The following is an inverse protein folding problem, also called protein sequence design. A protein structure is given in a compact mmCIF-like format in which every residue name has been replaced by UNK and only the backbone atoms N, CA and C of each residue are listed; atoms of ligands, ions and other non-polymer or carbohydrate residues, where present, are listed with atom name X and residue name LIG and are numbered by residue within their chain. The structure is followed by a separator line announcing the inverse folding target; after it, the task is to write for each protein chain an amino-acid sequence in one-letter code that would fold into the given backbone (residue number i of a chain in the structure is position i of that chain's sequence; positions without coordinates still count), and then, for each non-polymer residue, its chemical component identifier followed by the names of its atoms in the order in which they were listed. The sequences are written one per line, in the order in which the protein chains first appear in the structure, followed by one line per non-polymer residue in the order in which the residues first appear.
data_IF_256024745001
#
_entry.id   IF_256024745001
#
_cell.length_a   1.000
_cell.length_b   1.000
_cell.length_c   1.000
_cell.angle_alpha   90.00
_cell.angle_beta   90.00
_cell.angle_gamma   90.00
#
_symmetry.space_group_name_H-M   'P 1'
#
loop_
_entity.id
_entity.type
_entity.pdbx_description
1 polymer ?
#
# COMPACT_ATOMS: atom_id res chain seq x y z
N UNK A 1 23.28 -1.49 -75.56
CA UNK A 1 21.58 -2.33 -75.39
C UNK A 1 21.99 -2.39 -73.98
N UNK A 2 21.39 -1.49 -73.27
CA UNK A 2 19.85 -1.84 -72.08
C UNK A 2 19.92 -3.29 -71.55
N UNK A 3 20.12 -3.48 -70.43
CA UNK A 3 18.99 -3.11 -69.58
C UNK A 3 19.00 -2.93 -67.80
N UNK A 4 18.46 -1.94 -67.60
CA UNK A 4 18.38 -2.02 -65.80
C UNK A 4 17.07 -2.49 -65.22
N UNK A 5 16.93 -2.90 -64.53
CA UNK A 5 15.88 -3.19 -63.37
C UNK A 5 16.32 -3.32 -62.45
N UNK A 6 15.78 -1.62 -61.33
CA UNK A 6 14.50 -1.63 -61.41
C UNK A 6 13.59 -2.20 -60.06
N UNK A 7 13.84 -2.12 -58.71
CA UNK A 7 13.67 -2.42 -57.54
C UNK A 7 12.05 -1.51 -57.33
N UNK A 8 11.01 -2.54 -57.20
CA UNK A 8 9.89 -2.36 -56.80
C UNK A 8 9.31 -2.04 -55.27
N UNK A 9 8.94 -0.79 -55.04
CA UNK A 9 8.88 -0.69 -53.27
C UNK A 9 7.22 -0.40 -53.81
N UNK A 10 7.16 -1.51 -53.07
CA UNK A 10 5.32 -1.89 -52.82
C UNK A 10 5.26 -1.19 -51.53
N UNK A 11 3.90 -0.14 -51.70
CA UNK A 11 3.64 1.14 -50.14
C UNK A 11 2.41 0.53 -49.96
N UNK A 12 2.18 -0.43 -49.10
CA UNK A 12 0.93 -0.86 -48.44
C UNK A 12 0.46 0.42 -47.70
N UNK A 13 -0.33 1.33 -47.93
CA UNK A 13 -1.21 2.14 -47.31
C UNK A 13 -2.25 1.34 -46.25
N UNK A 14 -2.04 1.04 -44.91
CA UNK A 14 -3.02 0.17 -44.04
C UNK A 14 -3.92 1.31 -43.43
N UNK A 15 -5.34 1.49 -43.39
CA UNK A 15 -5.85 2.84 -42.89
C UNK A 15 -6.64 2.45 -41.48
N UNK A 16 -5.60 3.55 -40.95
CA UNK A 16 -6.07 3.61 -39.28
C UNK A 16 -7.47 3.47 -38.96
N UNK A 17 -8.15 2.84 -39.14
CA UNK A 17 -9.58 2.75 -38.61
C UNK A 17 -9.51 3.00 -37.02
N UNK A 18 -9.75 3.99 -36.62
CA UNK A 18 -9.33 4.73 -35.53
C UNK A 18 -10.59 4.23 -34.63
N UNK A 19 -10.26 2.47 -34.28
CA UNK A 19 -10.95 2.37 -33.07
C UNK A 19 -11.03 2.73 -31.94
N UNK A 20 -12.24 3.29 -31.37
CA UNK A 20 -11.81 4.17 -30.07
C UNK A 20 -11.80 3.11 -28.98
N UNK A 21 -10.50 2.21 -28.78
CA UNK A 21 -10.29 1.45 -27.58
C UNK A 21 -10.82 2.19 -26.59
N UNK A 22 -12.64 1.89 -25.66
CA UNK A 22 -12.52 2.20 -24.54
C UNK A 22 -11.02 1.89 -23.75
N UNK A 23 -10.88 3.10 -23.28
CA UNK A 23 -9.72 3.04 -22.16
C UNK A 23 -10.55 1.80 -20.95
N UNK A 24 -10.75 0.81 -20.98
CA UNK A 24 -10.53 -0.01 -19.50
C UNK A 24 -8.93 0.44 -19.05
N UNK A 25 -9.08 1.23 -17.89
CA UNK A 25 -8.37 1.12 -17.20
C UNK A 25 -7.89 -0.19 -16.83
N UNK A 26 -6.33 -1.13 -16.60
CA UNK A 26 -6.31 -2.33 -17.12
C UNK A 26 -6.06 -2.37 -15.35
N UNK A 27 -7.16 -3.05 -15.38
CA UNK A 27 -7.39 -3.60 -13.82
C UNK A 27 -6.47 -4.81 -13.72
N UNK A 28 -5.25 -4.13 -12.99
CA UNK A 28 -4.16 -5.42 -12.65
C UNK A 28 -4.41 -5.63 -11.66
N UNK A 29 -5.02 -7.07 -11.46
CA UNK A 29 -4.78 -7.86 -10.17
C UNK A 29 -3.15 -8.15 -9.89
N UNK A 30 -2.43 -8.60 -8.51
CA UNK A 30 -1.88 -8.45 -8.43
C UNK A 30 -1.87 -9.49 -6.91
N UNK A 31 -1.16 -10.69 -7.36
CA UNK A 31 -1.38 -11.74 -6.10
C UNK A 31 0.04 -10.98 -4.99
N UNK A 32 -0.60 -10.74 -3.85
CA UNK A 32 0.30 -10.11 -2.54
C UNK A 32 1.22 -11.41 -1.81
N UNK A 33 -0.09 -12.16 -1.32
CA UNK A 33 0.56 -13.64 -1.14
C UNK A 33 -0.07 -14.87 -1.11
N UNK A 34 0.19 -15.87 -1.01
CA UNK A 34 -0.07 -17.12 -0.81
C UNK A 34 0.30 -18.08 -0.05
N UNK A 35 -0.52 -18.01 1.10
CA UNK A 35 -0.13 -18.92 2.08
C UNK A 35 -0.80 -20.37 1.79
N UNK A 36 0.07 -21.29 2.24
CA UNK A 36 -0.20 -22.94 2.04
C UNK A 36 -0.22 -23.40 3.20
N UNK A 37 0.17 -22.79 4.45
CA UNK A 37 0.39 -23.98 5.62
C UNK A 37 -0.68 -24.39 6.11
N UNK A 38 -2.33 -24.84 5.68
CA UNK A 38 -3.29 -25.35 6.13
C UNK A 38 -3.67 -25.82 4.39
N UNK A 39 -2.75 -27.06 3.51
CA UNK A 39 -3.13 -27.67 2.88
C UNK A 39 -3.72 -28.84 2.88
N UNK A 40 -5.30 -28.91 1.96
CA UNK A 40 -4.88 -28.46 0.85
C UNK A 40 -6.03 -27.26 0.43
N UNK A 41 -6.23 -26.20 2.03
CA UNK A 41 -7.38 -25.04 1.68
C UNK A 41 -5.88 -24.27 1.36
N UNK A 42 -5.89 -23.23 0.46
CA UNK A 42 -4.66 -22.50 0.09
C UNK A 42 -5.44 -20.85 -0.35
N UNK A 43 -4.48 -20.13 0.84
CA UNK A 43 -5.52 -18.61 0.64
C UNK A 43 -4.60 -18.09 -0.21
N UNK A 44 -5.15 -17.11 -1.17
CA UNK A 44 -4.19 -15.66 -2.06
C UNK A 44 -5.06 -14.54 -1.70
N UNK A 45 -4.27 -13.67 -1.32
CA UNK A 45 -4.23 -12.24 -0.63
C UNK A 45 -4.29 -11.28 -2.41
N UNK A 46 -4.84 -11.05 -2.77
CA UNK A 46 -4.69 -9.69 -3.93
C UNK A 46 -5.22 -8.73 -4.07
N UNK A 47 -4.13 -7.74 -4.66
CA UNK A 47 -4.73 -6.06 -4.60
C UNK A 47 -5.23 -6.18 -5.89
N UNK A 48 -6.09 -5.23 -6.52
CA UNK A 48 -6.91 -4.59 -7.56
C UNK A 48 -6.55 -3.41 -7.88
N UNK A 49 -5.70 -2.70 -8.58
CA UNK A 49 -5.26 -1.58 -8.54
C UNK A 49 -6.26 -1.47 -10.08
N UNK A 50 -7.58 -0.39 -9.67
CA UNK A 50 -8.32 0.22 -10.45
C UNK A 50 -9.75 0.07 -9.67
N UNK A 51 -10.43 0.60 -10.67
CA UNK A 51 -12.14 1.20 -9.93
C UNK A 51 -13.01 -0.69 -9.50
N UNK A 52 -13.33 -0.77 -8.71
CA UNK A 52 -13.81 -1.88 -7.89
C UNK A 52 -14.72 -2.81 -9.01
N UNK A 53 -14.45 -3.90 -8.94
CA UNK A 53 -14.81 -4.94 -10.00
C UNK A 53 -15.43 -6.12 -8.92
N UNK A 54 -16.47 -6.20 -9.73
CA UNK A 54 -17.26 -7.05 -9.31
C UNK A 54 -16.46 -8.68 -9.16
N UNK A 55 -16.81 -9.21 -7.66
CA UNK A 55 -15.77 -10.36 -7.82
C UNK A 55 -16.56 -11.72 -8.59
N UNK A 56 -17.36 -11.59 -8.76
CA UNK A 56 -17.68 -12.45 -9.94
C UNK A 56 -17.10 -12.68 -11.33
N UNK A 57 -16.20 -11.25 -11.57
CA UNK A 57 -15.64 -11.38 -12.81
C UNK A 57 -13.97 -11.96 -12.64
N UNK A 58 -14.00 -12.14 -10.77
CA UNK A 58 -12.70 -12.57 -10.75
C UNK A 58 -12.05 -14.26 -11.53
N UNK A 59 -11.29 -14.67 -11.61
CA UNK A 59 -11.02 -15.94 -12.49
C UNK A 59 -9.39 -16.48 -11.95
N UNK A 60 -9.88 -17.31 -11.01
CA UNK A 60 -8.62 -18.20 -10.57
C UNK A 60 -8.13 -19.43 -11.67
N UNK A 61 -6.95 -19.52 -12.23
CA UNK A 61 -6.16 -20.29 -12.77
C UNK A 61 -4.86 -20.94 -11.96
N UNK A 62 -4.95 -22.47 -12.16
CA UNK A 62 -3.87 -22.97 -11.46
C UNK A 62 -3.67 -24.23 -12.61
N UNK A 63 -2.13 -23.82 -12.92
CA UNK A 63 -1.18 -24.29 -14.00
C UNK A 63 -2.26 -24.58 -15.78
N UNK A 64 -2.85 -23.37 -15.58
CA UNK A 64 -3.13 -22.75 -16.83
C UNK A 64 -4.96 -23.23 -16.92
N UNK A 65 -5.33 -24.12 -15.73
CA UNK A 65 -6.70 -24.84 -15.65
C UNK A 65 -7.61 -24.15 -14.85
N UNK A 66 -8.89 -23.58 -15.06
CA UNK A 66 -9.79 -22.97 -14.46
C UNK A 66 -10.47 -23.42 -12.73
N UNK A 67 -9.75 -22.71 -11.92
CA UNK A 67 -10.27 -23.56 -10.48
C UNK A 67 -11.66 -22.87 -10.63
N UNK A 68 -12.36 -23.91 -10.05
CA UNK A 68 -14.02 -23.79 -9.71
C UNK A 68 -14.22 -23.88 -8.13
N UNK A 69 -15.15 -23.13 -7.60
CA UNK A 69 -15.74 -22.91 -6.47
C UNK A 69 -14.85 -22.39 -5.59
N UNK A 70 -13.68 -21.64 -5.63
CA UNK A 70 -12.92 -20.72 -5.14
C UNK A 70 -13.76 -19.49 -4.09
N UNK A 71 -13.67 -19.25 -3.23
CA UNK A 71 -14.72 -17.86 -2.02
C UNK A 71 -13.73 -16.73 -2.55
N UNK A 72 -14.03 -15.63 -2.87
CA UNK A 72 -13.66 -14.59 -2.93
C UNK A 72 -14.42 -13.54 -2.16
N UNK A 73 -13.37 -12.94 -0.95
CA UNK A 73 -14.36 -11.86 0.10
C UNK A 73 -13.13 -10.51 -0.32
N UNK A 74 -13.51 -9.47 0.29
CA UNK A 74 -12.95 -8.14 0.33
C UNK A 74 -12.44 -8.68 2.03
N UNK A 75 -10.97 -7.84 1.87
CA UNK A 75 -10.22 -8.22 2.54
C UNK A 75 -10.73 -7.90 3.87
N UNK A 76 -11.79 -6.55 4.00
CA UNK A 76 -12.57 -5.99 5.85
C UNK A 76 -13.93 -7.22 5.13
N UNK A 77 -14.15 -8.10 4.66
CA UNK A 77 -14.95 -8.96 4.95
C UNK A 77 -14.45 -10.37 6.05
N UNK A 78 -13.17 -10.28 5.71
CA UNK A 78 -12.46 -11.72 6.54
C UNK A 78 -12.23 -11.28 7.89
N UNK A 79 -11.42 -12.66 8.56
CA UNK A 79 -11.19 -12.29 9.80
C UNK A 79 -9.53 -12.59 9.67
N UNK A 80 -9.07 -12.52 8.43
CA UNK A 80 -7.15 -11.96 8.62
C UNK A 80 -7.20 -10.81 9.32
N UNK A 81 -6.47 -10.39 10.31
CA UNK A 81 -6.29 -9.56 10.78
C UNK A 81 -5.41 -8.34 10.58
N UNK A 82 -5.90 -7.07 10.04
CA UNK A 82 -5.16 -6.16 9.32
C UNK A 82 -4.14 -5.42 10.37
N UNK A 83 -2.65 -5.21 9.62
CA UNK A 83 -1.64 -4.39 10.88
C UNK A 83 -1.05 -3.27 9.78
N UNK A 84 -2.05 -2.37 10.50
CA UNK A 84 -1.67 -0.98 10.39
C UNK A 84 -0.61 -0.41 10.91
N UNK A 85 0.61 -0.11 10.49
CA UNK A 85 1.14 1.37 11.42
C UNK A 85 1.26 2.75 10.51
N UNK A 86 0.06 3.69 11.91
CA UNK A 86 -0.37 5.02 11.34
C UNK A 86 1.12 6.04 11.38
N UNK A 87 1.65 6.52 10.80
CA UNK A 87 2.99 7.02 10.84
C UNK A 87 2.63 8.68 10.68
N UNK A 88 2.90 9.28 11.70
CA UNK A 88 2.27 10.68 11.67
C UNK A 88 3.63 11.58 12.09
N UNK A 89 3.54 12.72 10.81
CA UNK A 89 4.44 14.03 10.80
C UNK A 89 4.30 14.30 12.16
N UNK A 90 5.37 15.16 13.08
CA UNK A 90 5.72 15.83 13.96
C UNK A 90 6.65 16.54 13.95
N UNK A 91 7.16 17.42 12.80
CA UNK A 91 8.20 18.09 12.43
C UNK A 91 7.82 19.80 12.79
N UNK A 92 8.49 20.40 12.90
CA UNK A 92 8.10 21.68 13.22
C UNK A 92 6.66 22.53 12.71
N UNK A 93 6.67 22.32 10.74
CA UNK A 93 6.26 23.14 9.62
C UNK A 93 4.62 22.31 10.52
N UNK A 94 4.08 21.03 11.35
CA UNK A 94 3.10 20.94 11.70
C UNK A 94 2.44 21.17 12.67
N UNK A 95 2.82 22.58 13.15
CA UNK A 95 2.57 23.58 14.45
C UNK A 95 1.88 24.60 13.55
N UNK A 96 1.99 24.77 12.52
CA UNK A 96 1.95 25.97 11.54
C UNK A 96 0.27 25.67 10.88
N UNK A 97 -0.84 26.30 11.05
CA UNK A 97 -2.24 26.51 10.20
C UNK A 97 -3.39 25.37 10.82
N UNK A 98 -2.82 24.99 12.26
CA UNK A 98 -3.21 24.04 12.92
C UNK A 98 -3.15 22.47 12.13
N UNK A 99 -2.81 22.09 11.35
CA UNK A 99 -1.96 20.87 10.75
C UNK A 99 -1.71 19.66 11.20
N UNK A 100 -1.03 19.97 12.78
CA UNK A 100 -0.76 18.42 14.05
C UNK A 100 -2.49 18.56 14.48
N UNK A 101 -3.23 19.68 14.53
CA UNK A 101 -4.35 19.02 14.82
C UNK A 101 -5.51 18.43 14.08
N UNK A 102 -5.46 18.52 13.29
CA UNK A 102 -6.24 17.99 11.91
C UNK A 102 -5.58 16.66 11.76
N UNK A 103 -4.28 16.09 11.57
CA UNK A 103 -4.01 15.09 11.69
C UNK A 103 -4.47 14.25 12.40
N UNK A 104 -3.98 15.07 14.12
CA UNK A 104 -4.89 14.13 15.08
C UNK A 104 -6.56 14.28 15.08
N UNK A 105 -6.76 14.36 14.18
CA UNK A 105 -8.39 14.82 14.03
C UNK A 105 -8.59 13.54 13.08
N UNK A 106 -8.00 13.05 11.98
CA UNK A 106 -8.38 12.29 11.09
C UNK A 106 -7.59 10.47 11.90
N UNK A 107 -6.76 11.02 12.39
CA UNK A 107 -6.25 9.99 13.02
C UNK A 107 -7.07 9.20 14.47
N UNK A 108 -7.31 10.09 15.05
CA UNK A 108 -8.61 9.62 15.77
C UNK A 108 -9.76 9.09 14.83
N UNK A 109 -10.39 9.47 13.73
CA UNK A 109 -11.23 8.88 13.36
C UNK A 109 -10.86 7.64 12.83
N UNK A 110 -9.73 7.21 12.32
CA UNK A 110 -9.32 6.44 11.38
C UNK A 110 -9.16 5.52 12.53
N UNK A 111 -8.55 5.42 13.43
CA UNK A 111 -8.67 4.42 14.98
C UNK A 111 -10.06 4.14 15.25
N UNK A 112 -10.75 4.95 15.46
CA UNK A 112 -12.45 4.64 16.07
C UNK A 112 -13.06 3.47 14.75
N UNK A 113 -12.63 3.94 13.57
CA UNK A 113 -13.37 3.12 12.21
C UNK A 113 -12.97 1.92 11.75
N UNK A 114 -11.74 1.79 12.83
CA UNK A 114 -11.25 0.36 12.81
C UNK A 114 -12.28 -1.12 13.13
N UNK A 115 -11.82 -2.49 12.19
CA UNK A 115 -12.42 -3.36 12.59
C UNK A 115 -12.04 -3.99 14.03
N UNK A 116 -12.38 -4.85 14.67
CA UNK A 116 -12.41 -5.40 15.60
C UNK A 116 -11.02 -6.14 15.83
N UNK A 117 -10.65 -7.12 14.71
CA UNK A 117 -9.21 -7.50 14.94
C UNK A 117 -8.39 -6.61 14.51
N UNK A 118 -8.56 -5.18 14.01
CA UNK A 118 -7.14 -4.84 13.03
C UNK A 118 -6.08 -4.35 14.63
N UNK A 119 -5.01 -4.65 14.50
CA UNK A 119 -3.93 -3.86 14.92
C UNK A 119 -3.22 -3.18 14.29
N UNK A 120 -3.09 -1.70 14.85
CA UNK A 120 -2.60 -0.72 14.99
C UNK A 120 -1.20 -0.14 15.68
N UNK A 121 -0.14 -0.15 14.99
CA UNK A 121 0.45 0.52 15.53
C UNK A 121 0.83 2.16 14.94
N UNK A 122 1.45 2.93 16.26
CA UNK A 122 1.23 4.35 15.98
C UNK A 122 2.84 4.99 16.46
N UNK A 123 3.11 5.39 15.49
CA UNK A 123 4.79 5.78 15.07
C UNK A 123 4.45 7.03 15.01
N UNK A 124 5.19 8.29 15.37
CA UNK A 124 5.73 9.74 15.13
C UNK A 124 6.41 10.20 14.43
N UNK A 125 7.24 10.66 14.10
CA UNK A 125 8.41 11.34 13.21
C UNK A 125 8.19 12.63 13.15
N UNK A 126 9.66 13.08 13.54
CA UNK A 126 10.51 14.23 12.94
C UNK A 126 12.06 14.25 12.73
N UNK A 127 13.03 14.80 13.59
CA UNK A 127 14.27 14.38 13.11
C UNK A 127 14.68 13.02 13.49
N UNK A 128 14.04 12.31 14.01
CA UNK A 128 14.03 11.25 14.04
C UNK A 128 12.30 10.67 14.52
N UNK A 129 12.19 9.06 13.92
CA UNK A 129 11.33 8.46 14.36
C UNK A 129 10.81 7.62 15.40
N UNK A 130 9.83 7.98 16.04
CA UNK A 130 9.69 6.76 17.39
C UNK A 130 8.05 6.08 17.25
N UNK A 131 8.41 4.87 17.78
CA UNK A 131 7.33 3.69 17.93
C UNK A 131 6.65 4.48 19.52
N UNK A 132 5.19 5.42 19.52
CA UNK A 132 4.76 5.64 20.42
C UNK A 132 3.60 4.47 20.95
N UNK A 133 3.23 3.65 20.58
CA UNK A 133 2.40 2.40 20.59
C UNK A 133 2.45 1.36 19.67
N UNK A 134 2.61 0.27 20.15
CA UNK A 134 3.60 -0.95 19.13
C UNK A 134 1.68 -2.01 18.80
N UNK A 135 2.00 -2.64 18.04
CA UNK A 135 0.76 -3.07 17.21
C UNK A 135 -0.30 -3.77 18.71
N UNK A 136 -1.00 -3.27 18.31
CA UNK A 136 -2.86 -2.90 19.54
C UNK A 136 -3.94 -3.03 18.88
N UNK A 137 -4.90 -3.47 19.48
CA UNK A 137 -6.28 -3.71 19.25
C UNK A 137 -7.11 -2.44 20.21
N UNK A 138 -6.14 -2.17 20.99
CA UNK A 138 -6.66 -1.13 22.16
C UNK A 138 -6.95 0.00 21.49
N UNK A 139 -8.32 0.66 21.15
CA UNK A 139 -7.71 1.83 20.84
C UNK A 139 -7.71 3.01 21.77
N UNK A 140 -8.18 2.88 23.08
CA UNK A 140 -7.06 3.72 24.22
C UNK A 140 -5.90 3.78 24.37
N UNK A 141 -4.88 3.32 24.04
CA UNK A 141 -3.74 3.05 24.07
C UNK A 141 -3.26 4.25 22.75
N UNK A 142 -3.80 3.77 21.75
CA UNK A 142 -3.68 4.75 20.23
C UNK A 142 -4.26 6.35 20.86
N UNK A 143 -5.30 6.36 20.65
CA UNK A 143 -5.96 8.01 21.39
C UNK A 143 -5.08 8.96 22.20
N UNK A 144 -4.64 7.90 22.95
CA UNK A 144 -3.69 8.65 24.01
C UNK A 144 -2.38 8.78 23.35
N UNK A 145 -1.81 7.69 22.78
CA UNK A 145 -0.60 8.84 22.10
C UNK A 145 -0.76 9.73 20.78
N UNK A 146 -1.74 9.52 19.87
CA UNK A 146 -1.79 10.16 19.47
C UNK A 146 -2.42 11.76 19.98
N UNK A 147 -3.50 11.95 20.90
CA UNK A 147 -3.11 13.07 21.98
C UNK A 147 -1.94 13.74 22.29
N UNK A 148 -1.13 12.83 22.74
CA UNK A 148 0.53 13.34 23.05
C UNK A 148 1.30 13.77 22.21
N UNK A 149 0.89 13.71 20.76
CA UNK A 149 1.83 14.21 19.96
C UNK A 149 2.23 15.55 20.03
N UNK A 150 2.95 16.20 19.69
CA UNK A 150 3.68 17.66 19.33
C UNK A 150 4.57 17.59 18.40
N UNK A 151 4.37 19.46 17.87
CA UNK A 151 5.10 19.25 16.47
C UNK A 151 6.31 20.11 16.79
N UNK A 152 7.65 19.57 15.94
CA UNK A 152 9.38 19.85 16.54
C UNK A 152 10.04 19.21 15.87
N UNK A 153 11.17 19.98 15.80
CA UNK A 153 12.25 19.55 14.97
C UNK A 153 12.33 19.29 12.93
N UNK A 154 12.52 18.91 12.61
CA UNK A 154 13.30 18.51 11.03
C UNK A 154 11.92 17.63 10.70
N UNK A 155 12.13 16.22 9.56
CA UNK A 155 11.52 15.79 8.60
C UNK A 155 12.16 14.52 8.00
N UNK A 156 12.63 13.69 9.10
CA UNK A 156 12.92 12.20 8.52
C UNK A 156 11.99 10.75 8.37
N UNK A 157 11.48 11.26 7.30
CA UNK A 157 10.64 10.70 6.47
C UNK A 157 11.04 8.96 6.38
N UNK A 158 11.72 8.86 5.57
CA UNK A 158 12.67 8.03 5.08
C UNK A 158 12.65 6.91 5.94
N UNK A 159 13.38 7.54 7.37
CA UNK A 159 13.39 6.91 8.29
C UNK A 159 12.60 6.27 8.91
N UNK A 160 11.05 7.00 9.02
CA UNK A 160 10.24 7.05 9.86
C UNK A 160 9.40 5.59 8.99
N UNK A 161 9.68 5.97 7.58
CA UNK A 161 8.65 4.78 6.74
C UNK A 161 9.78 3.04 6.71
N UNK A 162 10.85 3.37 6.77
CA UNK A 162 11.99 1.63 7.08
C UNK A 162 11.79 1.54 8.31
N UNK A 163 11.58 1.92 9.71
CA UNK A 163 11.00 2.16 10.86
C UNK A 163 9.74 1.19 10.81
N UNK A 164 8.82 1.90 10.32
CA UNK A 164 7.50 1.07 10.22
C UNK A 164 7.16 -0.13 9.59
N UNK A 165 8.12 -0.20 8.70
CA UNK A 165 8.05 -1.99 7.63
C UNK A 165 8.84 -2.80 8.79
N UNK A 166 9.64 -2.31 9.59
CA UNK A 166 10.63 -3.56 10.14
C UNK A 166 9.92 -3.56 11.40
N UNK A 167 8.47 -2.85 12.00
CA UNK A 167 7.54 -3.44 12.64
C UNK A 167 6.88 -4.89 12.65
N UNK A 168 6.57 -5.05 11.18
CA UNK A 168 6.32 -6.45 10.57
C UNK A 168 6.93 -7.36 10.89
N UNK A 169 8.19 -7.71 10.75
CA UNK A 169 9.26 -8.68 11.26
C UNK A 169 8.74 -9.87 12.07
N UNK A 170 8.13 -8.78 12.76
CA UNK A 170 7.50 -9.74 14.36
C UNK A 170 6.10 -10.08 14.40
N UNK A 171 5.55 -9.57 13.60
CA UNK A 171 4.55 -9.61 12.72
C UNK A 171 3.70 -10.46 11.85
N UNK A 172 3.92 -11.47 11.30
CA UNK A 172 4.14 -12.38 9.95
C UNK A 172 2.89 -12.79 9.79
N UNK A 173 2.07 -12.73 10.61
CA UNK A 173 0.65 -12.94 10.33
C UNK A 173 -0.60 -12.06 10.32
N UNK A 174 0.10 -10.42 10.43
CA UNK A 174 -0.56 -9.47 9.96
C UNK A 174 -0.98 -9.34 8.45
N UNK A 175 -1.93 -9.17 7.45
CA UNK A 175 -2.07 -7.85 6.37
C UNK A 175 -0.98 -6.30 6.54
N UNK A 176 -0.22 -6.15 5.93
CA UNK A 176 0.74 -5.14 6.09
C UNK A 176 0.61 -3.84 5.86
N UNK A 177 0.57 -2.88 6.28
CA UNK A 177 -0.33 -2.03 5.56
C UNK A 177 0.57 -0.50 6.45
N UNK A 178 1.25 0.52 5.94
CA UNK A 178 1.63 1.57 6.65
C UNK A 178 1.01 3.24 5.96
N UNK A 179 0.79 3.72 6.78
CA UNK A 179 -0.49 4.89 6.23
C UNK A 179 0.51 6.24 6.79
N UNK A 180 1.06 7.00 6.16
CA UNK A 180 1.70 7.99 6.40
C UNK A 180 1.17 8.90 6.25
N UNK A 181 0.77 10.62 7.19
CA UNK A 181 0.23 11.63 6.99
C UNK A 181 1.44 12.76 7.43
N UNK A 182 1.32 13.38 6.39
CA UNK A 182 2.97 14.25 6.74
C UNK A 182 2.55 15.48 5.45
N UNK A 183 2.70 16.97 6.17
CA UNK A 183 2.69 17.97 5.24
C UNK A 183 4.02 18.49 4.35
N UNK A 184 5.11 17.87 4.61
CA UNK A 184 6.23 17.88 3.28
C UNK A 184 7.38 16.67 3.23
N UNK A 185 8.64 17.40 2.43
CA UNK A 185 9.32 16.27 2.13
C UNK A 185 10.43 16.04 3.17
N UNK A 186 11.01 14.90 3.23
CA UNK A 186 12.09 14.42 3.78
C UNK A 186 13.31 15.63 3.50
N UNK A 187 13.80 16.08 4.82
CA UNK A 187 14.73 17.30 5.24
C UNK A 187 16.21 16.18 5.69
N UNK A 188 16.33 15.47 6.62
CA UNK A 188 17.12 14.83 7.66
C UNK A 188 17.24 13.56 7.64
N UNK A 189 16.61 12.51 6.82
CA UNK A 189 16.57 11.23 6.71
C UNK A 189 18.05 10.43 6.54
N UNK A 190 18.59 9.69 7.33
CA UNK A 190 20.02 8.96 7.11
C UNK A 190 19.47 7.78 5.97
N UNK A 191 18.07 7.36 5.77
CA UNK A 191 17.50 6.35 5.08
C UNK A 191 17.42 7.23 3.52
N UNK A 192 17.82 6.57 2.56
CA UNK A 192 17.32 6.64 1.11
C UNK A 192 16.14 6.49 0.89
N UNK A 193 15.01 7.09 -0.21
CA UNK A 193 14.19 7.26 -0.66
C UNK A 193 14.26 5.65 -1.40
N UNK A 194 15.46 5.40 -1.86
CA UNK A 194 15.42 3.83 -2.76
C UNK A 194 15.48 2.68 -1.65
N UNK A 195 16.11 3.38 -0.43
CA UNK A 195 16.16 2.12 0.64
C UNK A 195 15.08 1.80 1.22
N UNK A 196 14.47 3.20 1.73
CA UNK A 196 12.88 3.03 2.00
C UNK A 196 11.64 2.00 1.23
N UNK A 197 12.01 2.72 -0.12
CA UNK A 197 10.99 1.74 -1.17
C UNK A 197 11.38 0.31 -1.34
N UNK A 198 12.69 0.15 -1.01
CA UNK A 198 13.22 -1.40 -1.27
C UNK A 198 12.32 -2.28 -0.24
N UNK A 199 12.30 -1.62 0.94
CA UNK A 199 11.76 -2.05 2.47
C UNK A 199 10.72 -2.34 2.45
N UNK A 200 9.89 -1.20 1.63
CA UNK A 200 8.37 -1.48 1.66
C UNK A 200 8.24 -2.37 0.95
N UNK A 201 8.85 -2.82 -0.26
CA UNK A 201 8.53 -3.99 -1.66
C UNK A 201 9.16 -4.91 -0.64
N UNK A 202 9.95 -5.16 -0.16
CA UNK A 202 10.35 -6.91 0.27
C UNK A 202 10.06 -7.16 1.49
N UNK A 203 9.26 -6.40 2.39
CA UNK A 203 8.65 -6.85 4.01
C UNK A 203 7.08 -7.74 3.30
N UNK A 204 6.51 -7.55 1.71
CA UNK A 204 5.24 -7.87 1.32
C UNK A 204 6.13 -9.17 0.54
N UNK A 205 7.20 -9.75 0.42
CA UNK A 205 7.47 -10.98 -0.91
C UNK A 205 7.92 -11.68 0.47
#
# INVERSE_FOLDING_TARGET
MKRVLAVLTLVLAALAVAGANPAFADSQLVIRSVDTTKFPQVVISTQLNGPATNLADVHLRENGQFVNGFNAVPLGRTNTPVGIVLVVDTSGSMNQNGKLEQAKAAARQFVSSKQPNDQIALVSFNTQPRVLVNFTTDPGALLNGINGLAATGETALWDAVSQSVALFADHPSLQPNVVVLSDGADTVSKTSFDAARSAAQTAHA
#
